data_IF_544890115345
#
_entry.id   IF_544890115345
#
_cell.length_a   1.000
_cell.length_b   1.000
_cell.length_c   1.000
_cell.angle_alpha   90.00
_cell.angle_beta   90.00
_cell.angle_gamma   90.00
#
_symmetry.space_group_name_H-M   'P 1'
#
loop_
_entity.id
_entity.type
_entity.pdbx_description
1 polymer ?
#
# COMPACT_ATOMS: atom_id res chain seq x y z
N UNK A 1 5.26 -18.98 -21.60
CA UNK A 1 4.33 -19.14 -21.25
C UNK A 1 3.90 -17.63 -21.51
N UNK A 2 2.39 -17.59 -22.53
CA UNK A 2 1.80 -16.42 -22.92
C UNK A 2 1.13 -15.77 -21.73
N UNK A 3 0.96 -14.51 -21.74
CA UNK A 3 0.84 -13.09 -21.08
C UNK A 3 1.18 -13.07 -19.75
N UNK A 4 2.21 -13.37 -19.25
CA UNK A 4 3.03 -12.99 -17.99
C UNK A 4 3.66 -11.53 -17.74
N UNK A 5 3.16 -11.10 -16.49
CA UNK A 5 3.83 -9.79 -16.16
C UNK A 5 4.54 -10.11 -14.55
N UNK A 6 5.60 -9.34 -14.52
CA UNK A 6 5.98 -8.93 -13.19
C UNK A 6 5.20 -7.52 -12.57
N UNK A 7 4.43 -7.84 -12.00
CA UNK A 7 4.30 -6.70 -11.46
C UNK A 7 4.83 -6.34 -10.09
N UNK A 8 5.17 -5.23 -9.54
CA UNK A 8 5.52 -4.65 -8.79
C UNK A 8 5.49 -3.31 -7.26
N UNK A 9 5.08 -3.95 -6.46
CA UNK A 9 4.57 -3.01 -5.37
C UNK A 9 5.32 -1.85 -4.75
N UNK A 10 4.95 -0.95 -4.72
CA UNK A 10 5.74 0.03 -4.04
C UNK A 10 4.71 0.84 -2.82
N UNK A 11 5.62 1.66 -1.98
CA UNK A 11 4.73 2.41 -1.19
C UNK A 11 5.49 3.71 -1.20
N UNK A 12 6.44 4.08 -0.03
CA UNK A 12 7.20 5.00 0.43
C UNK A 12 8.65 5.13 -0.61
N UNK A 13 8.51 6.14 -1.31
CA UNK A 13 9.48 6.78 -2.20
C UNK A 13 10.15 8.16 -2.07
N UNK A 14 11.35 8.32 -0.68
CA UNK A 14 11.61 9.48 -0.56
C UNK A 14 13.03 9.62 0.08
N UNK A 15 13.37 10.65 -0.08
CA UNK A 15 14.91 11.17 0.64
C UNK A 15 14.91 10.70 1.91
N UNK A 16 14.70 10.25 2.89
CA UNK A 16 14.73 9.48 4.42
C UNK A 16 15.40 10.14 5.00
N UNK A 17 16.86 9.79 4.58
CA UNK A 17 17.64 11.12 5.91
C UNK A 17 17.46 12.30 5.79
N UNK A 18 16.81 12.93 5.34
CA UNK A 18 16.36 13.96 5.54
C UNK A 18 14.76 14.45 6.00
N UNK A 19 14.38 13.76 6.19
CA UNK A 19 12.60 13.60 6.29
C UNK A 19 12.89 13.74 8.36
N UNK A 20 11.71 14.55 8.46
CA UNK A 20 11.32 14.19 10.01
C UNK A 20 11.57 12.82 10.79
N UNK A 21 10.85 11.92 9.87
CA UNK A 21 10.72 10.10 10.70
C UNK A 21 11.64 9.68 9.32
N UNK A 22 13.37 9.66 9.66
CA UNK A 22 14.22 8.69 8.87
C UNK A 22 14.18 7.73 9.65
N UNK A 23 13.55 6.61 10.37
CA UNK A 23 13.24 5.29 10.73
C UNK A 23 11.85 4.65 10.08
N UNK A 24 11.38 5.82 9.11
CA UNK A 24 10.23 4.97 8.21
C UNK A 24 11.27 3.88 7.16
N UNK A 25 10.29 3.00 6.95
CA UNK A 25 10.90 1.76 6.04
C UNK A 25 10.16 2.20 4.91
N UNK A 26 11.25 2.51 3.99
CA UNK A 26 10.55 2.90 2.52
C UNK A 26 11.71 2.62 1.43
N UNK A 27 11.43 3.43 0.48
CA UNK A 27 12.65 3.37 -0.74
C UNK A 27 13.14 4.32 -1.04
N UNK A 28 14.68 4.95 -1.42
CA UNK A 28 15.82 5.99 -1.09
C UNK A 28 14.48 6.40 -2.41
N UNK A 29 14.65 8.09 -3.14
CA UNK A 29 14.08 8.17 -4.36
C UNK A 29 15.76 8.24 -5.09
N UNK A 30 16.76 8.11 -4.20
CA UNK A 30 18.01 7.33 -5.31
C UNK A 30 17.81 6.03 -5.49
N UNK A 31 17.36 5.25 -4.71
CA UNK A 31 17.26 3.78 -4.92
C UNK A 31 16.64 3.33 -5.75
N UNK A 32 15.33 4.53 -6.04
CA UNK A 32 14.18 4.11 -6.61
C UNK A 32 14.58 4.76 -8.62
N UNK A 33 15.67 5.35 -8.84
CA UNK A 33 16.10 6.05 -9.75
C UNK A 33 16.90 4.90 -10.16
N UNK A 34 17.65 4.28 -9.45
CA UNK A 34 18.57 3.10 -10.10
C UNK A 34 17.90 1.57 -10.18
N UNK A 35 16.80 1.35 -9.45
CA UNK A 35 16.15 0.23 -9.71
C UNK A 35 15.39 0.09 -10.87
N UNK A 36 14.60 1.84 -11.49
CA UNK A 36 14.22 1.66 -12.66
C UNK A 36 15.02 1.76 -13.89
N UNK A 37 16.61 2.34 -13.42
CA UNK A 37 17.16 2.01 -14.83
C UNK A 37 17.95 0.46 -14.72
N UNK A 38 17.41 -0.28 -13.71
CA UNK A 38 17.76 -1.86 -13.53
C UNK A 38 17.02 -2.56 -14.44
N UNK A 39 15.65 -1.93 -14.23
CA UNK A 39 14.46 -2.67 -14.67
C UNK A 39 14.38 -2.42 -16.39
N UNK A 40 14.69 -1.24 -16.77
CA UNK A 40 14.93 -0.90 -18.33
C UNK A 40 15.67 -1.48 -19.01
N UNK A 41 16.90 -2.27 -18.32
CA UNK A 41 17.82 -3.55 -19.02
C UNK A 41 16.81 -4.61 -19.23
N UNK A 42 16.27 -4.92 -18.91
CA UNK A 42 15.90 -6.36 -17.84
C UNK A 42 14.25 -6.19 -18.66
N UNK A 43 13.33 -5.75 -18.55
CA UNK A 43 12.09 -5.57 -18.88
C UNK A 43 11.31 -4.87 -19.71
N UNK A 44 10.14 -5.34 -20.01
CA UNK A 44 9.53 -3.93 -21.24
C UNK A 44 8.21 -3.15 -19.90
N UNK A 45 8.11 -2.12 -19.74
CA UNK A 45 7.17 -1.66 -19.25
C UNK A 45 6.01 -1.36 -20.13
N UNK A 46 5.35 -2.00 -19.52
CA UNK A 46 3.80 -1.79 -19.86
C UNK A 46 2.84 -1.32 -19.13
N UNK A 47 1.34 -0.72 -19.61
CA UNK A 47 0.32 -0.04 -19.01
C UNK A 47 -0.40 -0.96 -18.50
N UNK A 48 -1.30 -0.63 -17.58
CA UNK A 48 -2.31 -1.28 -17.17
C UNK A 48 -3.53 -1.59 -18.42
N UNK A 49 -3.47 -0.86 -19.06
CA UNK A 49 -4.68 -1.01 -20.29
C UNK A 49 -4.24 -2.41 -21.10
N UNK A 50 -2.81 -2.85 -21.42
CA UNK A 50 -2.38 -3.75 -21.55
C UNK A 50 -2.58 -4.71 -20.94
N UNK A 51 -2.36 -4.85 -20.25
CA UNK A 51 -2.84 -6.00 -19.15
C UNK A 51 -4.40 -6.10 -19.06
N UNK A 52 -5.13 -5.20 -19.37
CA UNK A 52 -6.39 -5.49 -19.53
C UNK A 52 -7.02 -6.48 -20.76
N UNK A 53 -6.07 -5.66 -21.81
CA UNK A 53 -5.94 -5.91 -23.08
C UNK A 53 -5.63 -7.89 -23.46
N UNK A 54 -4.83 -7.71 -22.47
CA UNK A 54 -3.99 -9.51 -22.48
C UNK A 54 -4.79 -10.50 -21.90
N UNK A 55 -6.05 -9.68 -20.83
CA UNK A 55 -6.96 -11.10 -20.35
C UNK A 55 -8.13 -10.82 -20.83
N UNK A 56 -8.88 -9.83 -21.85
CA UNK A 56 -10.16 -9.31 -22.01
C UNK A 56 -10.51 -9.46 -23.71
N UNK A 57 -9.12 -9.25 -24.74
CA UNK A 57 -9.26 -8.74 -25.71
C UNK A 57 -8.33 -9.27 -26.85
N UNK A 58 -7.64 -10.70 -26.55
CA UNK A 58 -6.53 -11.42 -26.71
C UNK A 58 -5.41 -10.47 -27.65
N UNK A 59 -4.96 -9.92 -26.37
CA UNK A 59 -3.77 -8.84 -26.37
C UNK A 59 -2.72 -9.50 -25.63
N UNK A 60 -1.42 -9.50 -27.15
CA UNK A 60 -0.14 -9.56 -26.46
C UNK A 60 0.48 -8.69 -25.57
N UNK A 61 1.32 -9.27 -24.62
CA UNK A 61 2.34 -9.11 -23.65
C UNK A 61 3.75 -8.94 -24.76
N UNK A 62 4.70 -8.12 -24.22
CA UNK A 62 6.07 -8.47 -25.11
C UNK A 62 6.44 -9.59 -23.75
N UNK A 63 7.77 -9.89 -24.15
CA UNK A 63 8.27 -10.73 -23.52
C UNK A 63 9.35 -9.83 -22.00
N UNK A 64 9.00 -9.99 -20.77
CA UNK A 64 9.42 -9.94 -19.77
C UNK A 64 8.62 -8.42 -19.26
N UNK A 65 7.24 -8.80 -19.57
CA UNK A 65 6.64 -7.28 -19.05
C UNK A 65 6.85 -7.19 -17.88
N UNK A 66 6.50 -5.68 -17.39
CA UNK A 66 6.77 -5.35 -15.71
C UNK A 66 5.66 -4.19 -16.14
N UNK A 67 4.67 -4.16 -14.72
CA UNK A 67 3.82 -3.15 -14.28
C UNK A 67 3.93 -2.66 -13.06
N UNK A 68 4.65 -1.06 -12.61
CA UNK A 68 4.67 -0.58 -11.71
C UNK A 68 3.33 0.13 -11.16
N UNK A 69 3.20 -0.53 -9.83
CA UNK A 69 2.22 0.21 -8.97
C UNK A 69 2.12 0.59 -7.74
N UNK A 70 1.81 1.57 -7.18
CA UNK A 70 2.28 2.39 -5.74
C UNK A 70 0.88 2.45 -5.48
N UNK A 71 0.80 2.31 -4.19
CA UNK A 71 -0.13 1.90 -3.12
C UNK A 71 -0.27 3.46 -2.21
N UNK A 72 -1.56 3.73 -1.26
CA UNK A 72 -1.78 4.55 -0.42
C UNK A 72 -1.47 5.93 -0.58
N UNK A 73 -1.13 6.41 -1.74
CA UNK A 73 -1.57 8.01 -2.10
C UNK A 73 -0.54 8.76 -1.89
N UNK A 74 1.08 8.54 -1.20
CA UNK A 74 1.58 9.48 -0.76
C UNK A 74 1.57 10.40 -1.13
N UNK A 75 2.45 11.50 -0.72
CA UNK A 75 2.86 12.99 -1.51
C UNK A 75 4.24 12.74 -2.43
N UNK A 76 4.97 11.47 -1.82
CA UNK A 76 5.86 10.92 -2.26
C UNK A 76 6.07 10.31 -3.91
N UNK A 77 5.11 10.24 -3.89
CA UNK A 77 4.24 9.53 -5.35
C UNK A 77 4.51 10.88 -6.50
N UNK A 78 3.67 12.26 -6.47
CA UNK A 78 3.64 12.71 -6.81
C UNK A 78 5.20 13.90 -7.22
N UNK A 79 5.69 14.27 -5.64
CA UNK A 79 7.00 14.78 -5.89
C UNK A 79 8.35 14.00 -6.37
N UNK A 80 8.37 12.84 -6.25
CA UNK A 80 9.42 12.16 -6.65
C UNK A 80 9.30 10.79 -7.63
N UNK A 81 8.34 10.13 -7.65
CA UNK A 81 7.93 9.06 -8.89
C UNK A 81 7.54 9.62 -9.97
N UNK A 82 6.39 10.18 -9.99
CA UNK A 82 5.80 10.87 -10.97
C UNK A 82 6.79 11.86 -12.26
N UNK A 83 7.81 12.33 -11.21
CA UNK A 83 8.29 13.13 -12.51
C UNK A 83 9.72 12.33 -13.00
N UNK A 84 10.18 10.96 -12.29
CA UNK A 84 11.12 10.71 -12.82
C UNK A 84 10.19 9.42 -13.53
N UNK A 85 9.25 8.66 -13.77
CA UNK A 85 8.33 7.99 -14.49
C UNK A 85 7.88 8.99 -16.00
N UNK A 86 7.27 10.15 -16.06
CA UNK A 86 6.86 10.77 -17.07
C UNK A 86 7.83 11.44 -17.69
N UNK A 87 9.15 11.30 -17.15
CA UNK A 87 10.57 12.13 -18.41
C UNK A 87 10.76 10.87 -18.66
N UNK A 88 10.42 9.80 -18.59
CA UNK A 88 10.99 8.12 -19.25
C UNK A 88 9.53 8.06 -20.21
N UNK A 89 8.59 8.10 -20.22
CA UNK A 89 7.35 7.87 -20.51
C UNK A 89 7.01 6.63 -20.11
N UNK A 90 7.00 6.39 -18.89
CA UNK A 90 6.23 4.96 -17.88
C UNK A 90 5.47 5.48 -17.60
N UNK A 91 4.62 4.74 -17.94
CA UNK A 91 2.90 4.56 -16.79
C UNK A 91 2.79 4.31 -15.29
N UNK A 92 2.90 4.77 -14.47
CA UNK A 92 2.45 4.26 -12.88
C UNK A 92 0.99 4.23 -12.62
N UNK A 93 0.90 3.05 -11.60
CA UNK A 93 -0.62 2.86 -11.34
C UNK A 93 -0.37 2.90 -10.24
N UNK A 94 -1.21 4.47 -9.94
CA UNK A 94 -1.55 5.15 -8.48
C UNK A 94 -2.55 4.47 -7.50
N UNK A 95 -2.57 3.96 -6.34
CA UNK A 95 -4.07 3.36 -5.44
C UNK A 95 -3.84 4.28 -4.36
N UNK A 96 -5.15 5.63 -4.14
CA UNK A 96 -4.78 5.84 -3.44
C UNK A 96 -5.97 5.75 -2.29
N UNK A 97 -5.43 5.79 -0.98
CA UNK A 97 -6.58 5.54 -0.27
C UNK A 97 -7.67 6.98 -0.23
N UNK A 98 -8.75 6.75 -0.27
CA UNK A 98 -10.07 8.39 -1.15
C UNK A 98 -9.97 9.05 0.86
N UNK A 99 -10.66 8.26 1.60
CA UNK A 99 -10.52 8.86 3.06
C UNK A 99 -9.42 9.62 3.28
N UNK A 100 -8.35 9.61 3.19
CA UNK A 100 -7.18 10.46 3.38
C UNK A 100 -7.06 11.15 2.82
N UNK A 101 -7.05 11.73 1.32
CA UNK A 101 -7.11 13.09 0.50
C UNK A 101 -8.45 13.67 0.85
N UNK A 102 -9.41 13.09 1.10
CA UNK A 102 -10.69 13.62 1.54
C UNK A 102 -11.37 14.48 2.46
N UNK A 103 -10.70 13.48 3.99
CA UNK A 103 -11.33 14.03 5.12
C UNK A 103 -9.73 14.09 6.19
N UNK A 104 -8.95 14.06 5.39
CA UNK A 104 -7.50 14.63 6.09
C UNK A 104 -7.62 13.74 6.59
N UNK A 105 -7.75 11.89 7.34
CA UNK A 105 -7.41 11.06 7.81
C UNK A 105 -6.28 10.40 7.75
N UNK A 106 -5.35 10.11 8.72
CA UNK A 106 -4.83 8.84 8.74
C UNK A 106 -5.08 7.78 8.52
N UNK A 107 -4.65 6.67 7.83
CA UNK A 107 -4.73 5.19 8.57
C UNK A 107 -4.02 4.77 9.42
N UNK A 108 -4.76 3.99 10.24
CA UNK A 108 -4.12 3.19 11.35
C UNK A 108 -2.81 3.17 11.55
N UNK A 109 -2.34 2.00 10.23
CA UNK A 109 -0.91 1.54 9.89
C UNK A 109 -0.54 2.68 9.39
N UNK A 110 -0.71 3.51 8.88
CA UNK A 110 0.23 4.79 8.99
C UNK A 110 0.54 5.35 10.19
N UNK A 111 -0.72 5.50 10.83
CA UNK A 111 -0.27 6.37 12.12
C UNK A 111 0.91 5.37 13.22
N UNK A 112 0.67 4.10 13.40
CA UNK A 112 1.86 2.60 13.63
C UNK A 112 3.06 2.85 13.10
N UNK A 113 3.49 3.44 12.02
CA UNK A 113 4.64 3.31 11.11
C UNK A 113 5.14 5.08 11.31
N UNK A 114 4.45 5.66 11.76
CA UNK A 114 4.88 7.38 12.11
C UNK A 114 5.08 6.98 13.97
N UNK A 115 4.59 6.30 14.33
CA UNK A 115 4.89 6.30 15.85
C UNK A 115 6.00 5.38 15.88
N UNK A 116 6.53 4.48 15.35
CA UNK A 116 7.18 3.18 15.49
C UNK A 116 8.69 4.35 15.00
N UNK A 117 8.27 5.14 14.03
CA UNK A 117 9.41 6.37 13.81
C UNK A 117 9.88 7.22 14.33
N UNK A 118 9.38 7.74 15.10
CA UNK A 118 9.25 9.01 16.00
C UNK A 118 9.99 8.68 17.21
N UNK A 119 10.34 7.55 17.40
CA UNK A 119 10.77 7.39 19.08
C UNK A 119 12.62 6.59 18.39
N UNK A 120 12.97 7.19 19.79
CA UNK A 120 14.40 7.39 19.80
C UNK A 120 14.44 5.68 20.55
N UNK A 121 13.70 5.65 21.55
CA UNK A 121 13.86 3.62 21.84
C UNK A 121 12.34 3.21 21.98
N UNK A 122 12.73 1.88 21.44
CA UNK A 122 11.25 1.14 21.18
C UNK A 122 10.40 0.98 22.59
N UNK A 123 10.87 1.05 23.96
CA UNK A 123 10.98 0.81 25.38
C UNK A 123 10.09 1.90 25.50
N UNK A 124 9.95 3.06 25.45
CA UNK A 124 9.40 4.33 25.66
C UNK A 124 8.18 4.11 25.27
N UNK A 125 7.98 3.76 23.77
CA UNK A 125 6.12 3.75 23.34
C UNK A 125 5.48 2.34 23.86
N UNK A 126 6.42 1.59 24.22
CA UNK A 126 5.74 0.47 24.86
C UNK A 126 5.46 0.44 26.38
N UNK A 127 6.56 1.51 27.07
CA UNK A 127 5.30 1.65 28.58
C UNK A 127 4.00 3.23 28.37
N UNK A 128 4.42 3.80 27.14
CA UNK A 128 2.69 4.84 26.51
C UNK A 128 1.66 3.84 26.47
N UNK A 129 2.02 2.79 25.59
CA UNK A 129 1.03 1.85 25.03
C UNK A 129 0.19 1.17 26.66
N UNK A 130 1.63 0.80 27.95
CA UNK A 130 1.30 0.19 29.11
C UNK A 130 0.03 1.41 29.77
N UNK A 131 0.64 2.64 29.55
CA UNK A 131 -0.25 3.51 30.40
C UNK A 131 -1.59 3.59 29.63
N UNK A 132 -1.87 3.68 28.53
CA UNK A 132 -3.15 3.66 28.28
C UNK A 132 -3.89 2.65 28.40
N UNK A 133 -2.90 1.35 28.30
CA UNK A 133 -4.00 -0.16 28.34
C UNK A 133 -4.38 -0.27 30.29
N UNK A 134 -3.75 0.66 31.00
CA UNK A 134 -4.06 0.83 32.05
C UNK A 134 -5.15 1.59 32.68
N UNK A 135 -5.48 3.14 31.92
CA UNK A 135 -6.45 3.72 31.87
C UNK A 135 -7.30 2.86 31.77
N UNK A 136 -7.77 2.12 30.70
CA UNK A 136 -8.73 1.58 29.67
C UNK A 136 -9.00 0.33 30.62
N UNK A 137 -8.52 -0.52 31.53
CA UNK A 137 -8.17 -2.45 31.98
C UNK A 137 -9.39 -2.27 32.69
N UNK A 138 -10.34 -1.61 32.83
CA UNK A 138 -11.50 -2.12 33.65
C UNK A 138 -12.16 -2.07 32.57
N UNK A 139 -12.37 -0.27 31.58
CA UNK A 139 -13.59 -0.55 30.98
C UNK A 139 -13.85 -1.64 29.81
N UNK A 140 -12.98 -1.97 29.72
CA UNK A 140 -12.58 -2.98 28.33
C UNK A 140 -12.21 -4.70 28.69
N UNK A 141 -12.13 -4.65 30.28
CA UNK A 141 -11.80 -6.03 30.63
C UNK A 141 -10.23 -6.91 30.23
N UNK A 142 -9.34 -5.45 30.12
CA UNK A 142 -8.12 -6.04 29.47
C UNK A 142 -6.93 -6.67 30.60
N UNK A 143 -6.56 -8.02 29.66
CA UNK A 143 -5.29 -8.97 30.18
C UNK A 143 -3.99 -8.14 30.67
N UNK A 144 -3.58 -8.66 32.04
CA UNK A 144 -2.14 -8.17 32.20
C UNK A 144 -1.21 -7.70 31.26
N UNK A 145 0.05 -6.28 31.29
CA UNK A 145 0.75 -6.28 30.48
C UNK A 145 1.74 -7.03 30.26
N UNK A 146 1.81 -8.06 30.89
CA UNK A 146 2.39 -9.23 30.94
C UNK A 146 1.98 -10.50 30.01
N UNK A 147 1.28 -10.52 30.58
CA UNK A 147 0.07 -11.72 29.09
C UNK A 147 0.36 -11.09 28.11
N UNK A 148 -0.09 -9.80 27.78
CA UNK A 148 -0.02 -9.49 26.35
C UNK A 148 1.73 -9.46 25.87
N UNK A 149 2.26 -8.93 26.31
CA UNK A 149 3.84 -9.13 25.59
C UNK A 149 4.51 -10.27 25.71
N UNK A 150 3.79 -11.22 26.27
CA UNK A 150 4.00 -12.79 26.48
C UNK A 150 3.66 -13.64 25.41
N UNK A 151 2.43 -12.74 24.75
CA UNK A 151 1.82 -13.93 23.73
C UNK A 151 2.46 -13.36 22.79
N UNK A 152 2.75 -12.05 22.39
CA UNK A 152 2.66 -11.21 21.04
C UNK A 152 4.33 -11.08 21.09
N UNK A 153 5.25 -10.47 21.83
CA UNK A 153 6.17 -9.83 21.48
C UNK A 153 7.62 -10.89 21.01
N UNK A 154 7.08 -11.39 19.82
CA UNK A 154 7.77 -12.29 18.57
C UNK A 154 8.96 -11.23 17.76
N UNK A 155 10.11 -12.18 17.79
CA UNK A 155 10.94 -11.61 17.06
C UNK A 155 11.06 -12.16 15.81
N UNK A 156 10.87 -10.89 14.83
CA UNK A 156 10.17 -11.07 13.05
C UNK A 156 11.52 -11.10 12.48
N UNK A 157 12.12 -11.58 11.04
CA UNK A 157 12.98 -11.12 10.43
C UNK A 157 13.52 -9.64 10.35
N UNK A 158 12.54 -9.18 10.36
CA UNK A 158 13.05 -7.60 9.87
C UNK A 158 12.72 -6.44 11.20
N UNK A 159 12.18 -7.03 12.60
CA UNK A 159 11.69 -6.62 13.67
C UNK A 159 12.04 -7.37 14.63
N UNK A 160 12.23 -5.93 15.59
CA UNK A 160 12.60 -6.88 17.03
C UNK A 160 11.10 -7.15 18.09
N UNK A 161 11.49 -7.92 18.93
CA UNK A 161 10.50 -8.05 19.92
C UNK A 161 9.45 -6.96 20.55
N UNK A 162 10.02 -5.67 20.54
CA UNK A 162 9.01 -4.63 20.91
C UNK A 162 8.01 -3.82 19.95
N UNK A 163 8.67 -3.99 18.76
CA UNK A 163 8.29 -3.55 17.17
C UNK A 163 7.34 -4.74 17.05
N UNK A 164 6.92 -5.86 16.95
CA UNK A 164 6.32 -6.54 15.95
C UNK A 164 5.05 -6.64 18.11
N UNK A 165 5.70 -6.55 19.15
CA UNK A 165 4.59 -6.15 19.87
C UNK A 165 3.84 -5.03 19.61
N UNK A 166 4.25 -3.99 19.88
CA UNK A 166 3.51 -2.79 19.09
C UNK A 166 2.24 -3.07 18.10
N UNK A 167 3.26 -3.74 17.11
CA UNK A 167 2.17 -3.58 15.41
C UNK A 167 0.76 -4.68 15.88
N UNK A 168 1.24 -5.66 16.78
CA UNK A 168 0.30 -6.55 16.90
C UNK A 168 -0.73 -5.76 18.05
N UNK A 169 -0.90 -5.61 18.82
CA UNK A 169 -1.24 -4.69 19.78
C UNK A 169 -2.27 -3.63 19.16
N UNK A 170 -1.85 -2.66 18.34
CA UNK A 170 -2.05 -1.54 17.49
C UNK A 170 -2.62 -2.16 16.34
N UNK A 171 -2.97 -3.37 15.60
CA UNK A 171 -3.38 -3.49 14.50
C UNK A 171 -4.59 -5.00 14.66
N UNK A 172 -4.20 -5.30 15.43
CA UNK A 172 -5.19 -6.67 15.42
C UNK A 172 -5.20 -7.28 17.03
N UNK A 173 -4.62 -7.23 18.43
CA UNK A 173 -5.07 -7.57 19.15
C UNK A 173 -5.83 -7.00 19.96
N UNK A 174 -6.39 -5.57 20.13
CA UNK A 174 -7.27 -4.66 20.71
C UNK A 174 -8.61 -4.78 19.66
N UNK A 175 -9.80 -4.79 20.15
CA UNK A 175 -11.08 -4.15 20.13
C UNK A 175 -10.74 -2.81 19.06
N UNK A 176 -11.50 -2.59 18.19
CA UNK A 176 -11.16 -1.53 17.07
C UNK A 176 -11.38 0.01 17.87
N UNK A 177 -12.52 0.08 18.58
CA UNK A 177 -12.77 1.70 19.33
C UNK A 177 -11.64 1.49 20.20
N UNK A 178 -11.39 0.44 20.71
CA UNK A 178 -9.81 1.21 22.02
C UNK A 178 -8.58 1.48 20.83
N UNK A 179 -8.46 0.55 20.27
CA UNK A 179 -7.22 0.52 19.72
C UNK A 179 -7.29 2.03 19.03
N UNK A 180 -8.30 2.39 17.82
CA UNK A 180 -8.23 3.80 17.54
C UNK A 180 -8.19 4.38 18.47
N UNK A 181 -8.43 5.15 19.94
CA UNK A 181 -8.86 5.65 20.73
C UNK A 181 -7.25 5.42 21.31
N UNK A 182 -6.58 4.69 22.07
CA UNK A 182 -5.50 4.55 22.25
C UNK A 182 -4.39 4.81 20.93
N UNK A 183 -4.91 4.56 19.89
CA UNK A 183 -3.44 5.43 18.22
C UNK A 183 -3.62 6.79 18.34
N UNK A 184 -4.90 7.26 18.44
CA UNK A 184 -5.25 8.47 18.57
C UNK A 184 -4.22 9.12 19.70
N UNK A 185 -4.19 8.89 21.20
CA UNK A 185 -3.68 9.56 22.21
C UNK A 185 -2.07 9.31 21.78
N UNK A 186 -1.74 8.08 21.04
CA UNK A 186 -0.17 7.80 21.23
C UNK A 186 0.29 9.37 19.86
N UNK A 187 -0.52 9.03 18.62
CA UNK A 187 -0.12 9.65 17.94
C UNK A 187 0.00 11.14 17.97
N UNK A 188 -1.20 11.07 19.14
CA UNK A 188 -0.66 13.05 19.51
C UNK A 188 0.29 13.39 20.37
N UNK A 189 0.80 12.43 21.01
CA UNK A 189 1.63 12.44 21.85
C UNK A 189 3.01 12.22 21.56
N UNK A 190 3.72 11.53 19.91
CA UNK A 190 4.55 11.49 19.43
C UNK A 190 4.50 11.61 18.45
N UNK A 191 3.48 12.03 17.46
CA UNK A 191 3.87 12.55 15.73
C UNK A 191 3.39 13.85 15.75
N UNK A 192 1.88 14.08 15.57
CA UNK A 192 1.48 15.28 15.39
C UNK A 192 0.21 15.44 16.31
N UNK A 193 0.22 16.63 17.17
CA UNK A 193 -0.75 17.00 17.86
C UNK A 193 -2.00 17.39 16.67
N UNK A 194 -1.93 17.84 15.25
CA UNK A 194 -2.61 18.31 13.95
C UNK A 194 -2.98 16.91 13.64
N UNK A 195 -3.41 16.42 13.19
CA UNK A 195 -3.73 15.00 12.38
C UNK A 195 -4.18 15.76 10.68
N UNK A 196 -4.58 16.72 10.49
CA UNK A 196 -5.06 17.21 9.18
C UNK A 196 -4.09 17.88 8.59
N UNK A 197 -3.31 18.86 9.39
CA UNK A 197 -1.92 19.57 8.66
C UNK A 197 -0.90 18.45 8.41
N UNK A 198 -1.10 16.78 9.38
CA UNK A 198 0.26 15.87 9.18
C UNK A 198 -0.33 14.92 7.67
N UNK A 199 -1.76 14.82 7.83
CA UNK A 199 -2.09 13.94 6.32
C UNK A 199 -1.71 15.10 5.48
N UNK A 200 -1.90 16.18 5.19
CA UNK A 200 -2.27 16.99 3.56
C UNK A 200 -0.43 17.13 3.68
N UNK A 201 0.26 16.88 5.00
CA UNK A 201 1.64 16.40 4.37
C UNK A 201 2.45 15.57 4.12
N UNK A 202 1.58 14.53 4.33
CA UNK A 202 1.61 13.13 4.10
C UNK A 202 1.34 12.26 2.59
N UNK A 203 -0.19 12.73 2.47
CA UNK A 203 -0.58 12.36 0.96
C UNK A 203 -0.60 13.15 0.18
N UNK A 204 -1.56 13.15 -1.31
CA UNK A 204 -1.60 13.63 -2.76
C UNK A 204 -2.84 14.34 -2.47
N UNK A 205 -2.86 15.98 -2.95
CA UNK A 205 -4.09 16.01 -3.16
C UNK A 205 -5.02 16.12 -4.27
N UNK A 206 -6.29 16.18 -4.63
CA UNK A 206 -7.22 15.90 -5.71
C UNK A 206 -6.67 16.36 -6.90
N UNK A 207 -5.80 17.55 -7.10
CA UNK A 207 -5.16 18.45 -7.79
C UNK A 207 -3.89 17.55 -8.76
N UNK A 208 -3.14 16.93 -7.63
CA UNK A 208 -1.65 16.30 -7.54
C UNK A 208 -2.56 15.28 -8.41
N UNK A 209 -3.39 14.22 -7.75
CA UNK A 209 -4.14 13.28 -8.91
C UNK A 209 -5.03 13.50 -10.34
N UNK A 210 -5.16 14.24 -9.96
CA UNK A 210 -5.88 14.90 -11.34
C UNK A 210 -4.58 15.69 -12.42
N UNK A 211 -3.71 16.06 -12.31
CA UNK A 211 -2.54 16.33 -12.93
C UNK A 211 -1.69 14.77 -13.97
N UNK A 212 -1.38 14.03 -12.59
CA UNK A 212 -0.89 12.65 -12.72
C UNK A 212 -1.80 11.78 -14.17
N UNK A 213 -2.66 12.16 -13.61
CA UNK A 213 -3.86 11.18 -14.71
C UNK A 213 -3.71 11.96 -16.19
N UNK A 214 -3.65 13.78 -16.16
CA UNK A 214 -3.88 14.21 -17.07
C UNK A 214 -2.64 14.06 -17.81
N UNK A 215 -1.63 13.44 -17.41
CA UNK A 215 -0.16 13.14 -18.39
C UNK A 215 -0.29 11.77 -18.13
N UNK A 216 -0.67 10.76 -18.22
CA UNK A 216 -0.81 9.42 -18.73
C UNK A 216 -0.54 8.42 -17.66
N UNK A 217 -1.07 8.54 -16.10
CA UNK A 217 -0.41 7.96 -15.18
C UNK A 217 -1.91 7.37 -14.96
N UNK A 218 -1.92 6.17 -14.07
CA UNK A 218 -2.81 5.20 -13.57
C UNK A 218 -3.59 5.66 -12.73
N UNK A 219 -5.36 5.96 -11.99
CA UNK A 219 -5.44 6.03 -11.00
C UNK A 219 -6.54 5.19 -10.71
N UNK A 220 -5.99 4.42 -10.13
CA UNK A 220 -7.02 3.39 -9.15
C UNK A 220 -7.66 3.37 -8.08
N UNK A 221 -8.23 2.40 -7.32
CA UNK A 221 -9.29 2.23 -6.00
C UNK A 221 -8.06 1.74 -5.14
N UNK A 222 -7.70 1.86 -4.10
CA UNK A 222 -7.37 1.44 -2.83
C UNK A 222 -8.34 1.69 -1.43
N UNK A 223 -9.71 1.36 -1.89
CA UNK A 223 -10.73 1.48 -0.82
C UNK A 223 -11.13 3.15 -0.61
N UNK A 224 -11.60 3.12 0.40
CA UNK A 224 -12.17 4.53 0.91
C UNK A 224 -11.70 4.36 2.12
N UNK A 225 -11.94 3.56 2.92
CA UNK A 225 -11.24 3.63 4.80
C UNK A 225 -9.82 2.84 4.91
N UNK A 226 -9.03 2.12 4.10
CA UNK A 226 -7.82 1.47 3.92
C UNK A 226 -8.15 0.49 4.79
N UNK A 227 -9.81 -0.17 4.88
CA UNK A 227 -9.87 -1.35 5.58
C UNK A 227 -9.28 -2.87 5.04
N UNK A 228 -9.29 -3.46 5.97
CA UNK A 228 -8.66 -5.23 5.74
C UNK A 228 -10.70 -5.21 4.84
N UNK A 229 -10.46 -5.30 3.96
CA UNK A 229 -11.76 -5.33 3.40
C UNK A 229 -12.63 -6.91 3.28
N UNK A 230 -11.73 -8.10 3.46
CA UNK A 230 -12.49 -9.59 3.86
C UNK A 230 -12.61 -10.04 5.27
N UNK A 231 -12.71 -8.64 6.17
CA UNK A 231 -12.82 -8.61 7.68
C UNK A 231 -14.49 -8.01 7.49
N UNK A 232 -15.06 -7.32 6.33
CA UNK A 232 -15.92 -6.67 6.60
C UNK A 232 -17.65 -7.41 5.87
N UNK A 233 -18.45 -6.50 6.03
CA UNK A 233 -19.81 -7.49 5.69
C UNK A 233 -19.87 -7.06 4.63
N UNK A 234 -20.76 -7.90 3.48
CA UNK A 234 -20.55 -7.48 2.20
C UNK A 234 -21.36 -6.40 1.73
N UNK A 235 -22.33 -5.79 2.54
CA UNK A 235 -22.78 -3.98 2.91
C UNK A 235 -21.68 -3.18 2.81
N UNK A 236 -20.90 -3.52 3.71
CA UNK A 236 -19.50 -2.68 4.24
C UNK A 236 -18.72 -2.86 2.93
N UNK A 237 -18.67 -3.84 2.69
CA UNK A 237 -17.60 -4.16 1.37
C UNK A 237 -18.07 -3.04 0.56
N UNK A 238 -18.98 -3.24 -0.08
CA UNK A 238 -20.11 -2.66 -1.18
C UNK A 238 -20.21 -1.46 -1.26
N UNK A 239 -20.50 -0.36 0.06
CA UNK A 239 -20.09 0.79 0.80
C UNK A 239 -18.48 1.39 0.62
N UNK A 240 -17.73 0.50 0.78
CA UNK A 240 -16.21 0.95 0.76
C UNK A 240 -15.65 0.91 -1.11
N UNK A 241 -16.48 0.03 -1.66
CA UNK A 241 -15.89 0.18 -3.28
C UNK A 241 -16.68 1.67 -3.83
N UNK A 242 -18.08 1.50 -3.24
CA UNK A 242 -19.13 2.59 -3.96
C UNK A 242 -18.48 4.65 -3.50
N UNK A 243 -17.85 4.29 -2.50
CA UNK A 243 -17.23 5.98 -1.64
C UNK A 243 -16.27 5.63 -2.32
N UNK A 244 -14.89 4.78 -2.72
CA UNK A 244 -13.89 5.09 -3.51
C UNK A 244 -14.42 5.39 -5.34
N UNK A 245 -15.25 5.00 -5.86
CA UNK A 245 -15.03 4.93 -7.16
C UNK A 245 -15.95 6.52 -7.24
N UNK A 246 -16.85 6.85 -6.20
CA UNK A 246 -17.48 8.45 -6.05
C UNK A 246 -15.97 8.97 -6.20
N UNK A 247 -15.61 8.53 -5.02
CA UNK A 247 -13.91 9.37 -5.17
C UNK A 247 -13.26 9.53 -6.60
N UNK A 248 -12.91 8.91 -7.38
CA UNK A 248 -12.13 8.45 -8.75
C UNK A 248 -12.71 9.62 -9.78
N UNK A 249 -14.32 9.22 -10.02
CA UNK A 249 -15.20 9.49 -10.69
C UNK A 249 -15.64 11.08 -10.85
N UNK A 250 -15.87 11.62 -9.64
CA UNK A 250 -15.81 12.74 -8.95
C UNK A 250 -15.32 14.00 -8.83
N UNK A 251 -14.50 13.37 -8.03
CA UNK A 251 -13.09 14.50 -7.41
C UNK A 251 -11.72 14.34 -8.64
N UNK A 252 -11.46 13.14 -8.62
CA UNK A 252 -9.92 12.72 -9.64
C UNK A 252 -10.02 12.97 -11.26
N UNK A 253 -12.15 12.96 -11.96
CA UNK A 253 -12.01 12.45 -12.96
C UNK A 253 -11.48 11.54 -13.74
N UNK A 254 -10.82 10.19 -12.76
CA UNK A 254 -10.44 9.10 -13.55
C UNK A 254 -11.79 7.77 -14.29
N UNK A 255 -11.27 7.36 -15.30
CA UNK A 255 -12.50 6.75 -15.60
C UNK A 255 -12.70 5.86 -14.84
N UNK A 256 -13.94 4.78 -14.48
CA UNK A 256 -14.46 4.06 -13.41
C UNK A 256 -15.42 2.75 -14.76
N UNK A 257 -15.13 2.66 -15.74
CA UNK A 257 -15.87 2.20 -16.74
C UNK A 257 -14.93 0.54 -16.26
N UNK A 258 -13.68 0.67 -16.78
CA UNK A 258 -12.96 -0.18 -16.63
C UNK A 258 -11.07 -0.10 -15.28
N UNK A 259 -12.23 0.07 -14.28
CA UNK A 259 -11.36 0.15 -12.93
C UNK A 259 -10.47 -0.59 -12.87
N UNK A 260 -9.08 -0.66 -11.87
CA UNK A 260 -8.57 -1.44 -11.13
C UNK A 260 -8.72 -1.74 -9.72
N UNK A 261 -8.60 -1.90 -8.98
CA UNK A 261 -8.51 -2.39 -7.54
C UNK A 261 -7.25 -3.34 -7.28
N UNK A 262 -7.06 -2.18 -6.03
CA UNK A 262 -5.25 -2.92 -5.08
C UNK A 262 -5.93 -2.53 -3.48
N UNK A 263 -6.03 -4.36 -3.10
CA UNK A 263 -6.63 -4.48 -2.04
C UNK A 263 -5.93 -3.95 -0.81
N UNK A 264 -6.33 -3.19 -0.08
CA UNK A 264 -5.58 -2.99 1.46
C UNK A 264 -5.18 -4.01 2.21
N UNK A 265 -4.01 -4.34 2.31
CA UNK A 265 -3.28 -5.57 3.18
C UNK A 265 -3.41 -6.64 2.48
N UNK A 266 -4.08 -6.60 0.45
CA UNK A 266 -3.74 -7.96 0.09
C UNK A 266 -5.18 -8.81 0.62
N UNK A 267 -5.81 -7.72 1.24
CA UNK A 267 -7.40 -8.84 1.90
C UNK A 267 -8.39 -9.09 0.94
N UNK A 268 -8.82 -9.80 0.52
CA UNK A 268 -10.07 -10.13 -0.17
C UNK A 268 -10.37 -11.74 -0.01
N UNK A 269 -12.01 -11.63 -0.48
CA UNK A 269 -13.01 -13.03 -0.45
C UNK A 269 -13.73 -12.77 -1.53
N UNK A 270 -14.25 -14.01 -1.56
CA UNK A 270 -15.29 -14.16 -2.54
C UNK A 270 -16.73 -13.36 -2.82
N UNK A 271 -16.83 -12.80 -1.71
CA UNK A 271 -17.67 -11.84 -1.64
C UNK A 271 -17.63 -10.43 -2.43
N UNK A 272 -16.10 -10.52 -2.03
CA UNK A 272 -15.85 -8.68 -2.61
C UNK A 272 -15.71 -8.91 -3.73
N UNK A 273 -14.73 -10.14 -4.35
CA UNK A 273 -14.58 -10.43 -5.79
C UNK A 273 -16.31 -10.43 -6.55
N UNK A 274 -17.16 -10.79 -6.17
CA UNK A 274 -18.64 -10.90 -6.62
C UNK A 274 -18.96 -9.53 -7.00
N UNK A 275 -18.81 -8.52 -5.89
CA UNK A 275 -18.83 -6.91 -5.43
C UNK A 275 -18.06 -6.29 -6.94
N UNK A 276 -16.79 -6.74 -6.44
CA UNK A 276 -15.95 -6.00 -7.46
C UNK A 276 -16.29 -6.36 -9.25
N UNK A 277 -16.68 -7.82 -9.68
CA UNK A 277 -17.52 -8.05 -10.84
C UNK A 277 -18.89 -7.34 -11.56
N UNK A 278 -19.45 -7.12 -10.60
CA UNK A 278 -20.64 -6.65 -10.30
C UNK A 278 -20.67 -5.08 -10.87
N UNK A 279 -19.58 -4.26 -10.35
CA UNK A 279 -18.81 -2.98 -10.69
C UNK A 279 -18.19 -2.71 -11.87
N UNK A 280 -17.54 -3.44 -12.69
CA UNK A 280 -16.97 -3.25 -14.16
C UNK A 280 -15.36 -3.46 -13.58
N UNK A 281 -15.02 -4.14 -12.40
CA UNK A 281 -13.38 -3.71 -11.68
C UNK A 281 -13.08 -5.42 -12.97
N UNK A 282 -12.03 -4.54 -13.62
CA UNK A 282 -11.44 -5.28 -14.58
C UNK A 282 -10.29 -6.29 -13.76
N UNK A 283 -9.09 -5.39 -12.73
CA UNK A 283 -8.31 -6.31 -12.45
C UNK A 283 -8.16 -6.21 -10.93
N UNK A 284 -7.97 -6.61 -9.99
CA UNK A 284 -7.93 -6.90 -8.40
C UNK A 284 -6.27 -7.39 -8.03
N UNK A 285 -5.45 -6.60 -7.33
CA UNK A 285 -4.11 -6.41 -7.39
C UNK A 285 -3.93 -7.32 -5.76
N UNK A 286 -3.39 -8.14 -5.84
CA UNK A 286 -3.39 -8.82 -4.11
C UNK A 286 -2.10 -8.53 -3.32
N UNK A 287 -1.58 -8.55 -2.08
CA UNK A 287 -0.28 -8.25 -1.40
C UNK A 287 -0.16 -9.57 -0.81
N UNK A 288 0.22 -10.67 -1.00
CA UNK A 288 0.20 -12.38 -0.97
C UNK A 288 2.28 -12.47 -0.94
N UNK A 289 2.88 -11.59 -0.44
CA UNK A 289 4.39 -11.39 -0.87
C UNK A 289 5.06 -12.41 -0.19
N UNK A 290 4.46 -13.33 0.58
CA UNK A 290 4.83 -14.56 0.92
C UNK A 290 4.91 -15.57 -0.28
N UNK A 291 3.90 -15.57 -0.98
CA UNK A 291 3.42 -16.51 -2.17
C UNK A 291 3.75 -15.64 -3.68
N UNK A 292 4.18 -14.28 -3.97
CA UNK A 292 4.14 -13.65 -5.29
C UNK A 292 4.84 -14.90 -6.04
N UNK A 293 4.85 -14.56 -7.33
CA UNK A 293 5.19 -15.17 -8.57
C UNK A 293 4.98 -14.14 -9.98
N UNK A 294 5.21 -14.14 -11.14
CA UNK A 294 5.38 -14.07 -12.45
C UNK A 294 3.73 -14.03 -12.18
N UNK A 295 3.09 -12.76 -12.50
CA UNK A 295 1.34 -13.06 -12.61
C UNK A 295 1.37 -13.78 -14.33
N UNK A 296 0.77 -14.78 -14.39
CA UNK A 296 -0.07 -15.07 -15.68
C UNK A 296 -1.28 -14.63 -16.22
N UNK A 297 -1.42 -13.76 -16.46
CA UNK A 297 -2.73 -12.67 -17.22
C UNK A 297 -3.72 -13.54 -17.30
N UNK A 298 -5.25 -14.02 -16.83
CA UNK A 298 -6.14 -15.12 -17.52
C UNK A 298 -7.45 -14.24 -16.86
N UNK A 299 -8.49 -14.30 -17.33
CA UNK A 299 -9.87 -14.34 -16.88
C UNK A 299 -9.86 -15.01 -15.38
N UNK A 300 -9.26 -16.16 -14.80
CA UNK A 300 -9.66 -17.07 -14.05
C UNK A 300 -8.98 -16.13 -12.53
N UNK A 301 -7.63 -15.03 -12.52
CA UNK A 301 -6.73 -14.71 -11.74
C UNK A 301 -6.77 -13.13 -11.65
N UNK A 302 -7.94 -12.65 -13.06
CA UNK A 302 -8.20 -10.95 -12.91
C UNK A 302 -8.16 -10.76 -11.55
N UNK A 303 -8.77 -10.84 -10.52
CA UNK A 303 -8.92 -10.15 -9.22
C UNK A 303 -7.87 -11.06 -8.28
N UNK A 304 -7.24 -11.88 -8.45
CA UNK A 304 -6.05 -12.52 -7.61
C UNK A 304 -4.43 -12.08 -7.98
N UNK A 305 -4.52 -10.99 -8.64
CA UNK A 305 -2.61 -10.74 -9.12
C UNK A 305 -1.98 -10.45 -8.27
N UNK A 306 -0.87 -11.25 -7.64
CA UNK A 306 -0.15 -11.28 -7.09
C UNK A 306 1.31 -10.50 -7.68
N UNK A 307 2.22 -9.87 -6.38
CA UNK A 307 2.46 -8.66 -6.74
C UNK A 307 3.87 -8.93 -5.98
N UNK A 308 5.16 -8.85 -6.51
CA UNK A 308 6.36 -8.41 -5.58
C UNK A 308 6.46 -7.36 -4.99
N UNK A 309 7.21 -7.20 -4.04
CA UNK A 309 7.76 -6.21 -3.53
C UNK A 309 8.95 -5.46 -4.03
N UNK A 310 8.93 -4.28 -3.42
CA UNK A 310 10.27 -3.61 -4.33
C UNK A 310 11.69 -3.98 -4.15
N UNK A 311 11.98 -4.45 -2.13
CA UNK A 311 12.75 -5.21 -1.85
C UNK A 311 13.37 -6.24 -2.91
N UNK A 312 12.58 -7.05 -4.00
CA UNK A 312 12.71 -8.32 -4.42
C UNK A 312 13.60 -8.08 -5.78
N UNK A 313 13.67 -6.73 -6.09
CA UNK A 313 14.57 -6.02 -7.14
C UNK A 313 15.34 -5.39 -6.58
N UNK A 314 16.67 -6.09 -7.73
CA UNK A 314 18.07 -4.59 -7.38
C UNK A 314 17.54 -3.17 -7.16
N UNK A 315 18.07 -2.54 -6.15
CA UNK A 315 18.18 -1.04 -6.38
C UNK A 315 19.56 -0.11 -6.39
N UNK A 316 20.27 -0.94 -6.96
CA UNK A 316 21.07 -0.52 -7.85
C UNK A 316 20.99 -0.92 -9.61
N UNK A 317 21.58 -0.01 -10.20
CA UNK A 317 21.16 0.06 -11.98
C UNK A 317 22.00 -0.72 -12.74
N UNK A 318 23.81 -1.35 -12.15
CA UNK A 318 24.11 -2.29 -12.54
C UNK A 318 24.35 -3.65 -12.07
N UNK A 319 23.16 -3.74 -11.12
CA UNK A 319 23.21 -4.77 -10.60
C UNK A 319 23.86 -6.15 -11.44
N UNK A 320 23.75 -7.40 -10.97
CA UNK A 320 23.52 -8.71 -11.51
C UNK A 320 22.27 -9.03 -11.37
N UNK A 321 21.75 -9.72 -12.38
CA UNK A 321 20.01 -10.51 -12.30
C UNK A 321 19.96 -11.22 -11.20
N UNK A 322 18.86 -11.10 -10.46
CA UNK A 322 18.26 -11.89 -9.28
C UNK A 322 17.67 -12.79 -9.81
N UNK A 323 17.29 -13.42 -8.18
CA UNK A 323 15.95 -14.53 -9.03
C UNK A 323 15.31 -14.73 -9.40
N UNK A 324 14.17 -13.47 -9.51
CA UNK A 324 13.09 -12.71 -10.22
C UNK A 324 13.41 -12.59 -11.43
N UNK A 325 14.01 -11.29 -11.50
CA UNK A 325 14.91 -10.93 -13.04
C UNK A 325 15.47 -12.59 -14.03
N UNK A 326 16.03 -13.53 -13.26
CA UNK A 326 16.17 -14.74 -13.97
C UNK A 326 15.00 -15.27 -14.64
N UNK A 327 14.08 -15.72 -13.57
CA UNK A 327 12.79 -16.35 -13.84
C UNK A 327 12.19 -15.35 -15.44
N UNK A 328 12.13 -14.24 -15.65
CA UNK A 328 11.64 -13.72 -16.87
C UNK A 328 12.42 -13.68 -17.59
N UNK A 329 13.55 -13.65 -17.91
CA UNK A 329 14.93 -14.17 -19.25
C UNK A 329 15.01 -15.66 -19.12
N UNK A 330 13.96 -16.79 -19.01
CA UNK A 330 13.98 -17.88 -19.75
C UNK A 330 13.12 -18.21 -20.39
#
# INVERSE_FOLDING_TARGET
MKNQCTIVMYHYVRELPYTRYPQIKGLLASQFKEQITYIERYYHFITVEDCINAIYFDGDLPSNAILLTFDDGFIDHFNTVFPILESKGIQGCFFPSAKSILEYEVPDVHKIHFLLASALKIHDLIQALYECLDKYRSEYSLESNDHYFSKLAKAGPMDTKGVVFMKRMLQSELEETLRSLILDELFRKYVSNDEEAFSRELYMSVDQLQCMSRNGMYIGSHGYNHYFLNTLTAERQEKEIDLSLSFLKEKVGAPTDNWVMCYPYGGYDDSLIEILKKKNCKLALADTSAKADIACLNKDNAYTLERIDTNDLPKIANAETNSWTKKVLI
#
